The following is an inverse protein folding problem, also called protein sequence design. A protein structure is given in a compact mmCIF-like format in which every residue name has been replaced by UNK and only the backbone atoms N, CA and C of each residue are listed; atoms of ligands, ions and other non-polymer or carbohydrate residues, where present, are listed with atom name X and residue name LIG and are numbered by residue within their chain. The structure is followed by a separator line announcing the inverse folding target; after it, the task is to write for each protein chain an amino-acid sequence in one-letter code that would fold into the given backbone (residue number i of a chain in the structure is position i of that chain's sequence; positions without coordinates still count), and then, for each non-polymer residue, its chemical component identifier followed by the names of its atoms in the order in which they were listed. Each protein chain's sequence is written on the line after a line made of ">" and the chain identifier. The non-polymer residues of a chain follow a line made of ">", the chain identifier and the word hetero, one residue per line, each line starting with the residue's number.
data_IF_230474943076
#
_entry.id   IF_230474943076
#
_cell.length_a   1.000
_cell.length_b   1.000
_cell.length_c   1.000
_cell.angle_alpha   90.00
_cell.angle_beta   90.00
_cell.angle_gamma   90.00
#
_symmetry.space_group_name_H-M   'P 1'
#
loop_
_entity.id
_entity.type
_entity.pdbx_description
1 polymer ?
#
# COMPACT_ATOMS: atom_id res chain seq x y z
N UNK A 1 3.28 24.04 -6.33
CA UNK A 1 3.36 25.13 -5.06
C UNK A 1 3.68 24.80 -4.31
N UNK A 2 4.47 25.68 -3.44
CA UNK A 2 5.67 24.80 -2.37
C UNK A 2 4.60 24.94 -0.77
N UNK A 3 4.36 24.12 0.15
CA UNK A 3 3.75 24.20 1.29
C UNK A 3 5.21 24.13 2.48
N UNK A 4 4.48 25.00 3.35
CA UNK A 4 5.06 25.85 4.69
C UNK A 4 4.29 23.93 5.28
N UNK A 5 5.54 23.35 5.80
CA UNK A 5 5.30 22.16 6.97
C UNK A 5 6.25 22.71 8.14
N UNK A 6 5.99 22.14 9.09
CA UNK A 6 6.56 22.46 10.25
C UNK A 6 7.97 21.06 9.97
N UNK A 7 9.01 21.20 10.94
CA UNK A 7 10.13 20.27 10.92
C UNK A 7 9.45 18.91 10.79
N UNK A 8 10.04 18.06 10.34
CA UNK A 8 9.82 16.88 10.32
C UNK A 8 10.88 15.98 10.82
N UNK A 9 11.30 14.82 11.44
CA UNK A 9 11.84 13.89 11.92
C UNK A 9 11.13 12.42 11.48
N UNK A 10 12.35 11.61 11.19
CA UNK A 10 12.57 10.48 10.69
C UNK A 10 11.54 9.15 11.86
N UNK A 11 10.35 8.75 11.56
CA UNK A 11 9.21 8.31 11.92
C UNK A 11 7.99 9.18 11.96
N UNK A 12 8.34 10.21 11.67
CA UNK A 12 6.92 10.91 11.71
C UNK A 12 5.78 10.71 10.31
N UNK A 13 4.72 10.67 10.72
CA UNK A 13 3.82 10.17 9.47
C UNK A 13 3.10 11.60 9.10
N UNK A 14 3.56 11.56 7.73
CA UNK A 14 2.44 12.57 6.98
C UNK A 14 1.19 12.01 6.40
N UNK A 15 0.17 12.62 6.27
CA UNK A 15 -1.14 12.65 5.74
C UNK A 15 -1.65 13.29 4.36
N UNK A 16 -1.66 12.37 3.36
CA UNK A 16 -2.29 12.92 2.23
C UNK A 16 -3.61 12.87 1.75
N UNK A 17 -4.55 14.33 1.87
CA UNK A 17 -5.47 14.06 1.74
C UNK A 17 -6.17 14.41 0.48
N UNK A 18 -7.34 13.97 -0.10
CA UNK A 18 -7.99 13.96 -1.28
C UNK A 18 -7.46 12.45 -2.14
N UNK A 19 -6.85 11.91 -1.82
CA UNK A 19 -6.65 10.45 -2.07
C UNK A 19 -7.22 9.16 -2.43
N UNK A 20 -8.73 9.93 -2.39
CA UNK A 20 -10.24 8.72 -2.02
C UNK A 20 -10.30 8.04 -3.87
N UNK A 21 -10.57 8.91 -4.68
CA UNK A 21 -10.26 8.87 -6.14
C UNK A 21 -9.12 8.96 -6.92
N UNK A 22 -9.02 7.80 -7.84
CA UNK A 22 -7.33 7.70 -8.44
C UNK A 22 -6.41 7.38 -8.18
N UNK A 23 -6.42 7.04 -6.72
CA UNK A 23 -5.39 6.44 -5.40
C UNK A 23 -4.88 5.35 -5.89
N UNK A 24 -5.21 4.22 -5.05
CA UNK A 24 -5.31 2.64 -5.48
C UNK A 24 -5.29 2.67 -6.57
N UNK A 25 -6.18 2.52 -7.34
CA UNK A 25 -6.90 2.21 -8.76
C UNK A 25 -5.41 2.42 -9.68
N UNK A 26 -4.78 3.45 -9.50
CA UNK A 26 -3.60 3.41 -10.94
C UNK A 26 -2.47 3.67 -9.97
N UNK A 27 -1.94 3.09 -8.82
CA UNK A 27 -0.78 2.46 -8.27
C UNK A 27 -0.72 1.52 -8.86
N UNK A 28 0.77 0.74 -8.58
CA UNK A 28 1.86 0.07 -9.29
C UNK A 28 2.86 -0.03 -8.79
N UNK A 29 2.96 -1.95 -8.55
CA UNK A 29 4.88 -2.25 -8.26
C UNK A 29 6.37 -1.72 -8.74
N UNK A 30 6.03 -0.41 -9.10
CA UNK A 30 7.13 0.41 -9.69
C UNK A 30 8.44 0.24 -8.59
N UNK A 31 9.37 0.06 -9.15
CA UNK A 31 10.76 0.11 -8.05
C UNK A 31 10.76 -1.01 -6.51
N UNK A 32 9.50 -2.35 -7.36
CA UNK A 32 9.60 -3.03 -6.06
C UNK A 32 8.44 -3.08 -4.80
N UNK A 33 7.96 -1.80 -4.68
CA UNK A 33 7.10 -1.31 -3.88
C UNK A 33 5.80 -2.01 -3.90
N UNK A 34 5.33 -2.87 -2.85
CA UNK A 34 4.49 -3.72 -2.71
C UNK A 34 3.09 -2.37 -2.22
N UNK A 35 1.96 -3.02 -2.57
CA UNK A 35 0.74 -1.74 -2.26
C UNK A 35 0.15 -2.10 -1.11
N UNK A 36 -0.08 -1.04 -0.23
CA UNK A 36 -0.59 -0.55 0.51
C UNK A 36 -1.37 -1.13 1.18
N UNK A 37 -2.18 -1.73 2.60
CA UNK A 37 -3.38 -1.88 3.10
C UNK A 37 -4.28 -0.33 2.84
N UNK A 38 -6.09 -1.50 2.26
CA UNK A 38 -6.68 -0.06 2.57
C UNK A 38 -7.47 -0.34 3.60
N UNK A 39 -7.75 0.87 4.17
CA UNK A 39 -8.64 0.54 5.90
C UNK A 39 -10.06 1.77 5.72
N UNK A 40 -11.17 1.25 6.15
CA UNK A 40 -12.67 2.05 6.04
C UNK A 40 -12.66 2.15 7.51
N UNK A 41 -12.98 3.25 7.74
CA UNK A 41 -13.24 3.81 8.98
C UNK A 41 -14.91 3.83 9.27
N UNK A 42 -15.72 3.30 9.64
CA UNK A 42 -17.25 3.13 9.55
C UNK A 42 -17.95 4.55 10.85
N UNK A 43 -19.30 4.55 10.39
CA UNK A 43 -19.91 5.61 11.23
C UNK A 43 -20.08 5.05 12.78
N UNK A 44 -19.97 4.00 13.11
CA UNK A 44 -19.80 3.73 14.54
C UNK A 44 -18.55 3.61 15.13
N UNK A 45 -17.43 3.99 14.12
CA UNK A 45 -15.62 4.00 14.62
C UNK A 45 -15.06 2.90 14.47
N UNK A 46 -15.87 1.81 14.58
CA UNK A 46 -15.17 0.36 13.76
C UNK A 46 -13.83 1.06 12.75
N UNK A 47 -12.78 0.49 12.93
CA UNK A 47 -12.48 -0.20 11.20
C UNK A 47 -12.28 -1.45 10.66
N UNK A 48 -12.63 -1.41 9.33
CA UNK A 48 -12.44 -2.66 8.49
C UNK A 48 -11.00 -2.38 7.70
N UNK A 49 -10.81 -3.50 7.48
CA UNK A 49 -10.06 -4.11 6.29
C UNK A 49 -10.38 -4.05 5.33
N UNK A 50 -10.67 -3.45 4.26
CA UNK A 50 -11.38 -3.42 3.40
C UNK A 50 -10.26 -4.29 1.93
N UNK A 51 -8.96 -3.87 2.40
CA UNK A 51 -7.71 -4.47 0.99
C UNK A 51 -6.62 -4.41 1.89
N UNK A 52 -5.99 -5.75 2.10
CA UNK A 52 -4.72 -6.13 2.91
C UNK A 52 -3.72 -5.70 1.98
N UNK A 53 -2.26 -5.09 2.85
CA UNK A 53 -1.30 -5.38 2.29
C UNK A 53 -0.51 -6.22 0.92
N UNK A 54 0.10 -5.83 0.29
CA UNK A 54 0.67 -7.02 -0.62
C UNK A 54 2.05 -7.62 0.28
N UNK A 55 2.06 -8.54 -0.34
CA UNK A 55 3.32 -9.39 -0.11
C UNK A 55 4.11 -9.65 -0.91
N UNK A 56 5.56 -10.35 -1.08
CA UNK A 56 6.52 -10.35 -1.61
C UNK A 56 5.98 -11.43 -2.69
N UNK A 57 4.70 -12.67 -1.85
CA UNK A 57 4.42 -13.34 -2.80
C UNK A 57 2.94 -13.21 -3.84
N UNK A 58 2.81 -11.99 -3.32
CA UNK A 58 1.69 -11.45 -4.52
C UNK A 58 1.82 -11.21 -5.61
N UNK A 59 3.27 -10.18 -5.39
CA UNK A 59 3.97 -9.20 -6.45
C UNK A 59 4.65 -10.27 -7.57
N UNK A 60 5.25 -11.79 -7.46
CA UNK A 60 5.48 -12.83 -7.75
C UNK A 60 4.43 -13.77 -8.13
N UNK A 61 3.31 -13.59 -7.72
CA UNK A 61 2.43 -14.86 -7.89
C UNK A 61 2.28 -15.11 -9.30
N UNK A 62 2.48 -14.46 -10.71
CA UNK A 62 2.55 -14.45 -11.84
C UNK A 62 3.47 -14.94 -12.84
N UNK A 63 5.26 -15.04 -11.75
CA UNK A 63 6.04 -15.94 -11.89
C UNK A 63 6.10 -17.16 -11.83
N UNK A 64 5.08 -18.19 -11.93
CA UNK A 64 4.37 -19.47 -11.98
C UNK A 64 4.74 -20.13 -12.79
N UNK A 65 5.34 -19.54 -14.18
CA UNK A 65 6.15 -20.49 -14.93
C UNK A 65 7.51 -21.04 -14.66
N UNK A 66 7.95 -20.92 -14.03
CA UNK A 66 9.50 -20.76 -13.21
C UNK A 66 9.21 -21.72 -11.42
N UNK A 67 10.72 -22.24 -11.61
CA UNK A 67 11.02 -22.86 -10.38
C UNK A 67 11.38 -22.36 -8.99
N UNK A 68 11.49 -21.01 -9.45
CA UNK A 68 12.29 -19.82 -8.41
C UNK A 68 11.94 -19.83 -6.96
N UNK A 69 10.41 -19.80 -7.04
CA UNK A 69 9.90 -19.76 -5.96
C UNK A 69 8.70 -21.23 -5.82
N UNK A 70 8.99 -22.41 -5.75
CA UNK A 70 8.58 -23.28 -5.59
C UNK A 70 9.04 -23.95 -4.42
N UNK A 71 10.01 -24.15 -3.84
CA UNK A 71 10.91 -24.38 -2.65
C UNK A 71 10.42 -24.06 -0.99
N UNK A 72 9.61 -22.91 -0.94
CA UNK A 72 9.03 -22.34 0.04
C UNK A 72 7.46 -22.53 0.31
N UNK A 73 7.18 -23.96 0.52
CA UNK A 73 5.88 -24.46 0.67
C UNK A 73 6.12 -25.28 1.99
#
# INVERSE_FOLDING_TARGET
>A
VDRMLPKIEMGDYLFIHDAGAHGFAMGYNYNGKLKSAELLLKEDGSVQMIRRAETPKDYFATFDFTDIFKKNK
#
